data_IF_234336147418
#
_entry.id   IF_234336147418
#
_cell.length_a   1.000
_cell.length_b   1.000
_cell.length_c   1.000
_cell.angle_alpha   90.00
_cell.angle_beta   90.00
_cell.angle_gamma   90.00
#
_symmetry.space_group_name_H-M   'P 1'
#
loop_
_entity.id
_entity.type
_entity.pdbx_description
1 polymer ?
#
# COMPACT_ATOMS: atom_id res chain seq x y z
N UNK A 1 -17.01 -10.33 -2.79
CA UNK A 1 -17.48 -9.03 -3.22
C UNK A 1 -16.82 -7.97 -2.71
N UNK A 2 -15.88 -7.00 -3.90
CA UNK A 2 -15.31 -6.11 -3.14
C UNK A 2 -16.82 -4.88 -2.33
N UNK A 3 -16.20 -4.41 -1.51
CA UNK A 3 -17.20 -3.22 -0.75
C UNK A 3 -17.32 -2.17 -1.09
N UNK A 4 -18.94 -2.89 -2.13
CA UNK A 4 -18.94 -2.19 -3.18
C UNK A 4 -20.06 -0.87 -2.86
N UNK A 5 -20.69 -0.50 -1.62
CA UNK A 5 -21.62 0.05 -0.90
C UNK A 5 -21.33 1.50 -1.57
N UNK A 6 -19.70 1.92 -1.28
CA UNK A 6 -19.55 3.30 -0.61
C UNK A 6 -18.70 4.01 -1.85
N UNK A 7 -18.13 3.14 -2.88
CA UNK A 7 -17.20 4.06 -3.98
C UNK A 7 -17.89 4.56 -5.29
N UNK A 8 -19.25 4.28 -5.34
CA UNK A 8 -19.93 4.52 -6.44
C UNK A 8 -19.94 6.58 -6.94
N UNK A 9 -19.29 6.99 -6.19
CA UNK A 9 -19.06 8.02 -6.67
C UNK A 9 -17.65 8.88 -6.88
N UNK A 10 -16.70 7.70 -6.64
CA UNK A 10 -15.72 8.39 -7.35
C UNK A 10 -14.94 7.78 -8.51
N UNK A 11 -14.87 8.49 -9.36
CA UNK A 11 -14.16 8.15 -10.54
C UNK A 11 -12.79 7.30 -10.43
N UNK A 12 -12.76 6.02 -10.93
CA UNK A 12 -11.62 5.15 -10.47
C UNK A 12 -10.24 5.80 -11.13
N UNK A 13 -10.17 6.44 -11.80
CA UNK A 13 -8.90 7.24 -12.85
C UNK A 13 -8.97 8.49 -11.59
N UNK A 14 -10.01 9.17 -11.23
CA UNK A 14 -9.67 9.95 -10.33
C UNK A 14 -8.94 9.58 -8.49
N UNK A 15 -9.33 8.43 -7.95
CA UNK A 15 -9.07 8.06 -7.49
C UNK A 15 -7.50 7.19 -7.42
N UNK A 16 -7.46 6.63 -8.43
CA UNK A 16 -6.06 6.55 -8.87
C UNK A 16 -5.13 7.40 -9.05
N UNK A 17 -5.03 8.15 -9.51
CA UNK A 17 -4.38 9.49 -9.34
C UNK A 17 -4.03 9.84 -7.94
N UNK A 18 -4.69 10.14 -7.02
CA UNK A 18 -4.97 10.58 -5.66
C UNK A 18 -4.58 9.80 -4.60
N UNK A 19 -4.48 9.01 -5.04
CA UNK A 19 -3.97 7.76 -3.95
C UNK A 19 -2.25 7.47 -4.59
N UNK A 20 -2.10 7.47 -5.61
CA UNK A 20 -0.52 7.69 -6.37
C UNK A 20 0.05 9.46 -5.62
N UNK A 21 -0.06 10.06 -5.17
CA UNK A 21 -0.02 11.41 -4.73
C UNK A 21 0.03 11.02 -3.25
N UNK A 22 -1.06 10.37 -2.65
CA UNK A 22 -0.80 9.90 -1.57
C UNK A 22 0.07 8.82 -0.59
N UNK A 23 0.10 7.88 -1.84
CA UNK A 23 1.66 7.02 -1.70
C UNK A 23 2.44 7.58 -1.83
N UNK A 24 2.95 8.85 -2.43
CA UNK A 24 4.25 9.43 -2.59
C UNK A 24 4.58 9.99 -1.25
N UNK A 25 3.65 10.81 -0.97
CA UNK A 25 3.79 11.79 0.20
C UNK A 25 3.73 10.56 1.64
N UNK A 26 3.04 9.68 1.84
CA UNK A 26 3.19 8.51 2.91
C UNK A 26 4.50 8.25 3.09
N UNK A 27 5.58 7.73 1.58
CA UNK A 27 6.42 7.26 2.02
C UNK A 27 7.61 8.18 2.64
N UNK A 28 7.53 9.64 2.27
CA UNK A 28 8.50 10.96 2.08
C UNK A 28 8.45 10.89 3.52
N UNK A 29 7.48 10.86 4.08
CA UNK A 29 7.11 11.49 5.70
C UNK A 29 6.83 9.99 6.27
N UNK A 30 7.44 8.84 6.02
CA UNK A 30 7.80 7.31 7.13
C UNK A 30 6.36 6.99 7.12
N UNK A 31 5.33 7.13 6.31
CA UNK A 31 4.27 7.38 7.31
C UNK A 31 3.62 5.81 6.61
N UNK A 32 3.68 4.73 7.27
CA UNK A 32 3.57 3.02 6.65
C UNK A 32 2.14 2.94 6.67
N UNK A 33 0.92 3.48 8.10
CA UNK A 33 -0.43 3.63 7.41
C UNK A 33 -0.66 4.18 6.33
N UNK A 34 -0.01 5.59 6.09
CA UNK A 34 -0.88 5.92 4.57
C UNK A 34 -0.18 5.25 3.78
N UNK A 35 0.93 4.90 3.77
CA UNK A 35 1.33 3.91 2.32
C UNK A 35 0.66 2.53 1.92
N UNK A 36 -0.08 2.03 3.54
CA UNK A 36 -1.23 0.88 3.58
C UNK A 36 -1.93 1.62 2.72
N UNK A 37 -2.87 2.32 3.21
CA UNK A 37 -4.25 2.84 2.81
C UNK A 37 -4.02 3.29 1.12
N UNK A 38 -3.24 4.23 0.82
CA UNK A 38 -3.02 4.38 -0.84
C UNK A 38 -2.76 3.10 -1.50
N UNK A 39 -2.18 2.44 -1.18
CA UNK A 39 -1.84 0.72 -1.77
C UNK A 39 -3.43 0.35 -1.79
N UNK A 40 -3.94 0.09 -0.89
CA UNK A 40 -5.44 0.02 -1.40
C UNK A 40 -6.38 0.31 -1.76
N UNK A 41 -6.34 1.92 -1.94
CA UNK A 41 -7.29 2.32 -2.62
C UNK A 41 -6.47 2.30 -4.45
N UNK A 42 -5.44 2.00 -4.32
CA UNK A 42 -5.09 1.91 -6.09
C UNK A 42 -5.48 0.64 -6.03
N UNK A 43 -5.30 -0.49 -5.69
CA UNK A 43 -5.82 -1.47 -5.67
C UNK A 43 -7.34 -1.53 -6.19
N UNK A 44 -8.05 -1.15 -5.24
CA UNK A 44 -9.67 -1.17 -5.39
C UNK A 44 -9.20 -0.32 -7.05
N UNK A 45 -9.27 0.95 -7.11
CA UNK A 45 -9.24 1.38 -8.59
C UNK A 45 -8.73 0.66 -9.66
N UNK A 46 -7.97 0.06 -9.44
CA UNK A 46 -7.18 -0.66 -10.85
C UNK A 46 -8.00 -1.88 -10.94
N UNK A 47 -8.98 -2.12 -10.22
CA UNK A 47 -9.56 -3.86 -9.63
C UNK A 47 -11.09 -2.82 -10.72
N UNK A 48 -11.54 -1.61 -10.21
CA UNK A 48 -12.53 -1.77 -10.75
C UNK A 48 -12.32 -1.17 -12.57
N UNK A 49 -11.24 -0.80 -12.56
CA UNK A 49 -10.71 -0.86 -14.05
C UNK A 49 -10.36 -2.18 -14.80
N UNK A 50 -10.72 -3.06 -14.16
CA UNK A 50 -10.42 -4.49 -15.01
C UNK A 50 -8.89 -4.62 -15.04
N UNK A 51 -8.03 -4.04 -14.10
CA UNK A 51 -6.27 -4.39 -14.58
C UNK A 51 -6.36 -5.14 -13.05
N UNK A 52 -6.43 -6.38 -12.88
CA UNK A 52 -6.45 -7.29 -12.09
C UNK A 52 -5.16 -7.82 -11.68
N UNK A 53 -4.23 -7.77 -12.79
CA UNK A 53 -2.54 -8.24 -12.63
C UNK A 53 -2.29 -7.32 -11.69
N UNK A 54 -2.66 -5.49 -11.82
CA UNK A 54 -2.13 -4.59 -10.88
C UNK A 54 -2.67 -4.14 -9.74
N UNK A 55 -3.89 -4.69 -9.88
CA UNK A 55 -4.68 -4.88 -8.44
C UNK A 55 -4.09 -6.07 -7.52
N UNK A 56 -3.43 -6.98 -7.91
CA UNK A 56 -3.08 -7.96 -7.49
C UNK A 56 -2.08 -7.91 -6.61
N UNK A 57 -0.82 -7.08 -7.49
CA UNK A 57 0.83 -6.50 -6.95
C UNK A 57 0.21 -5.52 -5.84
N UNK A 58 -0.58 -4.43 -5.94
CA UNK A 58 -0.84 -3.62 -4.59
C UNK A 58 -1.37 -3.88 -4.10
N UNK A 59 -2.42 -5.30 -3.45
CA UNK A 59 -2.76 -6.11 -2.84
C UNK A 59 -1.46 -6.72 -1.68
N UNK A 60 -0.63 -7.01 -2.73
CA UNK A 60 0.77 -8.04 -2.32
C UNK A 60 1.54 -6.71 -1.45
N UNK A 61 1.64 -5.78 -1.97
CA UNK A 61 2.62 -5.12 -1.40
C UNK A 61 2.19 -4.59 -0.28
N UNK A 62 0.60 -4.42 0.36
CA UNK A 62 -0.29 -4.34 0.97
C UNK A 62 0.00 -4.80 2.11
N UNK A 63 0.35 -6.47 1.80
CA UNK A 63 0.12 -7.44 2.61
C UNK A 63 1.16 -7.30 3.76
N UNK A 64 2.54 -7.23 3.00
CA UNK A 64 3.97 -7.31 3.69
C UNK A 64 4.15 -6.00 4.31
N UNK A 65 3.84 -4.82 3.98
CA UNK A 65 3.25 -3.69 5.09
C UNK A 65 2.69 -3.75 6.37
N UNK A 66 1.99 -4.66 6.29
CA UNK A 66 0.19 -4.97 7.33
C UNK A 66 1.20 -6.37 8.09
N UNK A 67 2.00 -7.10 7.63
CA UNK A 67 2.32 -7.90 8.19
C UNK A 67 3.70 -7.49 9.42
N UNK A 68 4.45 -6.27 8.93
CA UNK A 68 5.60 -5.81 9.81
C UNK A 68 4.54 -5.14 10.52
N UNK A 69 3.24 -4.18 10.58
CA UNK A 69 2.76 -3.34 11.06
C UNK A 69 1.95 -4.34 12.43
N UNK A 70 1.90 -5.63 12.41
CA UNK A 70 0.81 -6.35 13.14
C UNK A 70 -0.32 -6.21 13.16
N UNK A 71 -0.92 -5.60 12.09
CA UNK A 71 -2.62 -4.99 12.09
C UNK A 71 -3.26 -6.19 11.37
N UNK A 72 -3.60 -7.57 12.53
CA UNK A 72 -4.90 -8.43 12.19
C UNK A 72 -5.65 -8.13 10.94
N UNK A 73 -7.02 -7.24 11.33
CA UNK A 73 -7.88 -6.90 10.63
C UNK A 73 -7.17 -6.46 8.87
N UNK A 74 -6.23 -5.49 8.91
CA UNK A 74 -5.92 -4.90 7.56
C UNK A 74 -5.06 -6.45 7.06
N UNK A 75 -4.11 -7.29 7.67
CA UNK A 75 -3.64 -8.41 6.85
C UNK A 75 -4.78 -9.60 6.35
N UNK A 76 -5.70 -9.53 7.48
CA UNK A 76 -6.59 -10.57 6.45
C UNK A 76 -7.47 -10.01 5.41
N UNK A 77 -8.03 -8.77 5.54
CA UNK A 77 -8.52 -7.98 4.36
C UNK A 77 -7.36 -8.05 2.83
N UNK A 78 -6.45 -7.97 2.92
CA UNK A 78 -5.48 -8.12 1.81
C UNK A 78 -5.43 -9.52 1.44
N UNK A 79 -5.06 -10.00 2.40
CA UNK A 79 -5.36 -11.68 2.13
C UNK A 79 -6.81 -12.29 1.08
N UNK A 80 -7.82 -11.70 1.58
CA UNK A 80 -9.13 -12.27 1.01
C UNK A 80 -9.11 -11.06 -0.43
N UNK A 81 -8.88 -10.24 -0.63
CA UNK A 81 -8.44 -9.61 -1.76
C UNK A 81 -7.59 -9.55 -2.58
N UNK A 82 -6.65 -10.39 -2.14
CA UNK A 82 -5.55 -11.35 -3.10
C UNK A 82 -6.31 -12.28 -3.68
N UNK A 83 -7.22 -12.69 -2.89
CA UNK A 83 -7.52 -14.08 -3.38
C UNK A 83 -8.99 -13.71 -4.29
N UNK A 84 -9.86 -13.06 -3.89
CA UNK A 84 -10.33 -12.29 -5.18
C UNK A 84 -9.62 -11.63 -6.64
N UNK A 85 -8.79 -11.47 -6.61
CA UNK A 85 -7.91 -11.32 -7.45
C UNK A 85 -7.59 -12.41 -8.47
N UNK A 86 -6.95 -13.44 -7.61
CA UNK A 86 -6.78 -14.77 -8.39
C UNK A 86 -8.32 -15.56 -8.72
N UNK A 87 -9.23 -15.36 -8.08
CA UNK A 87 -10.46 -15.60 -8.63
C UNK A 87 -10.97 -15.00 -10.29
N UNK A 88 -10.72 -13.74 -9.99
CA UNK A 88 -10.51 -12.97 -11.34
C UNK A 88 -9.76 -13.40 -12.56
N UNK A 89 -8.54 -13.32 -12.30
CA UNK A 89 -7.55 -14.33 -12.84
C UNK A 89 -7.72 -15.60 -13.69
N UNK A 90 -8.62 -16.49 -13.00
CA UNK A 90 -8.81 -17.68 -13.07
C UNK A 90 -7.92 -18.56 -12.57
N UNK A 91 -7.23 -17.82 -11.47
CA UNK A 91 -6.33 -19.10 -10.77
C UNK A 91 -6.46 -19.44 -9.56
N UNK A 92 -7.62 -20.41 -9.83
CA UNK A 92 -8.54 -20.95 -8.18
C UNK A 92 -7.68 -21.53 -7.38
N UNK A 93 -6.82 -22.45 -7.53
CA UNK A 93 -5.92 -23.11 -6.66
C UNK A 93 -5.28 -22.26 -5.92
N UNK A 94 -5.02 -20.63 -6.12
CA UNK A 94 -3.53 -19.73 -5.75
C UNK A 94 -5.30 -18.60 -4.83
N UNK A 95 -6.18 -18.28 -5.29
CA UNK A 95 -7.17 -17.95 -4.74
C UNK A 95 -7.71 -18.95 -3.45
N UNK A 96 -7.74 -19.93 -3.44
CA UNK A 96 -7.94 -20.95 -2.14
C UNK A 96 -7.11 -20.94 -1.13
N UNK A 97 -6.06 -21.18 -1.84
CA UNK A 97 -4.47 -20.37 -0.80
C UNK A 97 -4.51 -19.39 0.12
N UNK A 98 -4.59 -18.55 -0.87
CA UNK A 98 -4.90 -16.95 0.53
C UNK A 98 -6.45 -17.41 0.81
N UNK A 99 -7.05 -17.51 0.56
CA UNK A 99 -8.84 -17.40 1.47
C UNK A 99 -8.97 -17.82 2.59
N UNK A 100 -7.81 -19.44 2.58
CA UNK A 100 -8.02 -20.26 3.85
C UNK A 100 -7.04 -19.44 4.41
N UNK A 101 -5.59 -19.27 4.15
CA UNK A 101 -5.10 -18.11 5.53
C UNK A 101 -5.57 -17.35 5.92
N UNK A 102 -6.68 -16.32 5.00
CA UNK A 102 -7.26 -15.13 5.81
C UNK A 102 -8.11 -16.15 7.18
N UNK A 103 -8.75 -17.43 6.34
CA UNK A 103 -10.07 -17.68 7.28
C UNK A 103 -9.25 -18.12 8.56
N UNK A 104 -7.71 -18.63 8.17
CA UNK A 104 -7.60 -19.05 9.71
C UNK A 104 -6.82 -18.28 10.60
N UNK A 105 -6.92 -16.49 9.88
CA UNK A 105 -6.81 -15.75 10.85
C UNK A 105 -7.60 -14.34 11.26
N UNK A 106 -9.11 -14.71 10.74
CA UNK A 106 -9.88 -13.88 10.65
C UNK A 106 -10.13 -13.96 12.39
N UNK A 107 -10.09 -14.53 13.00
CA UNK A 107 -10.77 -14.84 14.92
C UNK A 107 -9.88 -13.63 15.41
N UNK A 108 -8.51 -13.41 14.52
CA UNK A 108 -8.02 -12.59 15.51
C UNK A 108 -7.72 -11.23 15.19
N UNK A 109 -8.91 -10.46 14.00
CA UNK A 109 -9.40 -9.35 13.53
C UNK A 109 -9.93 -8.19 14.24
N UNK A 110 -10.71 -8.82 15.11
CA UNK A 110 -11.69 -8.15 16.60
C UNK A 110 -12.76 -8.48 15.49
N UNK A 111 -14.10 -8.36 17.18
CA UNK A 111 -15.09 -8.83 16.77
C UNK A 111 -15.96 -8.67 15.37
N UNK A 112 -15.92 -6.91 15.26
CA UNK A 112 -16.69 -5.94 14.26
C UNK A 112 -16.58 -6.73 13.07
N UNK A 113 -14.95 -6.42 12.80
CA UNK A 113 -14.13 -6.36 11.84
C UNK A 113 -14.31 -7.93 11.11
N UNK A 114 -14.24 -9.01 12.45
CA UNK A 114 -14.28 -10.54 11.76
C UNK A 114 -15.52 -11.19 10.93
N UNK A 115 -16.77 -10.71 11.72
CA UNK A 115 -18.26 -11.10 10.37
C UNK A 115 -17.86 -10.25 9.55
N UNK A 116 -17.82 -9.17 8.99
CA UNK A 116 -17.97 -8.98 7.81
C UNK A 116 -16.69 -9.69 6.76
N UNK A 117 -15.65 -9.56 7.40
CA UNK A 117 -14.25 -10.44 6.65
C UNK A 117 -14.61 -11.83 6.40
N UNK A 118 -15.06 -12.85 7.36
CA UNK A 118 -15.34 -13.90 7.53
C UNK A 118 -16.78 -14.12 6.23
N UNK A 119 -17.30 -13.06 6.36
CA UNK A 119 -18.97 -13.46 5.28
C UNK A 119 -18.05 -13.53 3.87
N UNK A 120 -17.57 -12.02 3.71
CA UNK A 120 -16.66 -12.02 2.02
C UNK A 120 -15.90 -13.16 2.02
N UNK A 121 -15.25 -13.75 3.09
CA UNK A 121 -13.90 -15.21 3.02
C UNK A 121 -14.75 -16.11 2.25
N UNK A 122 -16.02 -16.52 3.07
CA UNK A 122 -16.55 -17.47 3.06
C UNK A 122 -17.63 -17.46 1.22
N UNK A 123 -17.80 -16.43 1.37
CA UNK A 123 -18.53 -16.06 -0.51
C UNK A 123 -17.68 -16.45 -1.54
N UNK A 124 -16.08 -15.81 -1.49
CA UNK A 124 -15.24 -15.88 -1.92
C UNK A 124 -14.67 -17.59 -2.67
N UNK A 125 -14.44 -18.03 -1.09
CA UNK A 125 -14.26 -19.54 -1.49
C UNK A 125 -15.32 -20.36 -1.96
N UNK A 126 -16.71 -19.86 -1.56
CA UNK A 126 -17.70 -20.78 -1.72
C UNK A 126 -17.72 -20.16 -3.55
N UNK A 127 -17.76 -19.38 -4.18
CA UNK A 127 -17.43 -18.71 -6.32
C UNK A 127 -16.14 -19.43 -6.37
N UNK A 128 -15.31 -19.19 -5.55
CA UNK A 128 -14.20 -20.19 -6.07
C UNK A 128 -14.62 -21.45 -6.75
N UNK A 129 -15.45 -22.27 -6.00
CA UNK A 129 -15.48 -23.83 -5.83
C UNK A 129 -16.75 -24.28 -7.35
N UNK A 130 -17.20 -22.54 -6.87
CA UNK A 130 -18.55 -22.66 -7.94
C UNK A 130 -17.79 -22.92 -9.60
N UNK A 131 -16.99 -21.75 -9.45
CA UNK A 131 -16.31 -21.84 -11.11
C UNK A 131 -15.42 -22.74 -11.22
N UNK A 132 -14.82 -23.46 -10.45
CA UNK A 132 -14.04 -24.95 -10.46
C UNK A 132 -15.05 -26.13 -10.82
N UNK A 133 -16.51 -25.33 -10.88
CA UNK A 133 -17.64 -26.66 -11.24
C UNK A 133 -17.68 -27.80 -10.05
N UNK A 134 -17.53 -27.30 -8.83
CA UNK A 134 -17.61 -28.11 -7.37
C UNK A 134 -18.62 -28.19 -6.74
N UNK A 135 -20.13 -28.36 -7.15
CA UNK A 135 -20.81 -27.60 -6.24
C UNK A 135 -21.24 -27.97 -4.83
N UNK A 136 -20.94 -29.25 -4.28
CA UNK A 136 -20.64 -29.81 -3.04
C UNK A 136 -20.00 -28.48 -2.24
N UNK A 137 -18.75 -28.73 -2.71
CA UNK A 137 -17.74 -27.79 -1.68
C UNK A 137 -18.66 -26.22 -1.93
N UNK A 138 -19.11 -26.04 -2.97
CA UNK A 138 -19.37 -24.21 -3.07
C UNK A 138 -20.81 -24.09 -2.38
N UNK A 139 -21.17 -25.34 -2.06
CA UNK A 139 -22.81 -25.16 -1.70
C UNK A 139 -22.29 -25.15 0.23
N UNK A 140 -21.49 -26.28 0.99
CA UNK A 140 -20.66 -25.38 2.25
C UNK A 140 -20.80 -24.02 2.58
N UNK A 141 -20.04 -24.00 1.47
CA UNK A 141 -18.95 -22.35 1.77
C UNK A 141 -20.13 -21.59 1.94
N UNK A 142 -21.12 -21.33 0.69
CA UNK A 142 -22.54 -19.89 0.68
C UNK A 142 -23.60 -20.16 1.93
N UNK A 143 -23.65 -21.41 2.43
CA UNK A 143 -24.31 -21.87 4.05
C UNK A 143 -23.96 -21.50 4.84
N UNK A 144 -22.42 -21.34 4.92
CA UNK A 144 -21.30 -21.02 5.96
C UNK A 144 -21.62 -18.97 5.79
N UNK A 145 -21.49 -18.79 4.70
CA UNK A 145 -21.90 -17.05 4.54
C UNK A 145 -23.39 -16.59 4.81
N UNK A 146 -24.04 -17.62 4.34
CA UNK A 146 -25.50 -17.32 5.21
C UNK A 146 -25.92 -17.20 5.73
N UNK A 147 -25.25 -18.36 7.19
CA UNK A 147 -25.36 -18.10 8.68
C UNK A 147 -24.90 -16.81 8.98
N UNK A 148 -24.02 -16.65 8.81
CA UNK A 148 -22.77 -15.33 9.26
C UNK A 148 -24.14 -14.13 8.60
N UNK A 149 -24.64 -14.00 7.98
CA UNK A 149 -25.72 -12.95 7.22
C UNK A 149 -26.68 -12.84 8.13
N UNK A 150 -27.24 -13.91 8.04
CA UNK A 150 -28.37 -14.13 9.09
C UNK A 150 -28.22 -13.84 10.86
N UNK A 151 -27.10 -14.03 10.95
CA UNK A 151 -26.38 -13.27 12.64
C UNK A 151 -26.31 -11.89 12.33
N UNK A 152 -26.03 -11.27 11.58
CA UNK A 152 -25.67 -9.81 11.16
C UNK A 152 -26.64 -9.11 10.71
N UNK A 153 -27.87 -9.63 10.39
CA UNK A 153 -28.92 -9.27 10.03
C UNK A 153 -28.65 -8.63 8.49
N UNK A 154 -27.59 -7.98 8.12
CA UNK A 154 -27.77 -7.76 6.60
C UNK A 154 -28.17 -7.97 5.86
N UNK A 155 -29.20 -7.09 4.87
CA UNK A 155 -30.52 -8.09 4.17
C UNK A 155 -29.92 -7.82 2.66
N UNK A 156 -28.60 -7.14 2.43
CA UNK A 156 -27.44 -7.18 1.38
C UNK A 156 -26.53 -8.74 1.20
N UNK A 157 -26.19 -8.76 2.33
CA UNK A 157 -25.50 -10.03 2.23
C UNK A 157 -25.91 -11.53 2.34
N UNK A 158 -27.35 -11.42 2.80
CA UNK A 158 -28.58 -12.29 2.82
C UNK A 158 -28.88 -12.65 1.56
N UNK A 159 -29.13 -11.37 0.42
CA UNK A 159 -29.54 -11.31 -0.71
C UNK A 159 -28.23 -11.98 -1.86
N UNK A 160 -27.13 -11.53 -1.51
CA UNK A 160 -26.00 -11.80 -1.84
C UNK A 160 -25.67 -13.76 -2.05
N UNK A 161 -25.28 -14.10 -0.62
CA UNK A 161 -25.57 -15.63 -0.19
C UNK A 161 -26.26 -16.31 -0.44
N UNK A 162 -27.79 -16.18 -0.44
CA UNK A 162 -29.14 -16.76 -1.14
C UNK A 162 -28.84 -16.55 -2.85
N UNK A 163 -28.14 -15.94 -3.34
CA UNK A 163 -28.00 -15.73 -4.48
C UNK A 163 -26.61 -16.68 -5.20
N UNK A 164 -25.92 -17.17 -4.26
CA UNK A 164 -24.88 -17.91 -4.61
C UNK A 164 -25.56 -18.89 -4.32
N UNK A 165 -26.28 -19.71 -3.25
CA UNK A 165 -26.82 -21.04 -3.24
C UNK A 165 -27.40 -21.37 -4.05
N UNK A 166 -28.80 -20.60 -4.74
CA UNK A 166 -29.18 -20.34 -5.80
C UNK A 166 -28.52 -20.98 -6.67
N UNK A 167 -27.34 -20.22 -7.54
CA UNK A 167 -26.75 -20.81 -8.66
C UNK A 167 -26.08 -21.87 -8.59
N UNK A 168 -25.75 -22.70 -7.44
CA UNK A 168 -25.30 -23.62 -7.07
C UNK A 168 -26.42 -25.01 -7.25
N UNK A 169 -27.40 -24.49 -6.60
CA UNK A 169 -28.87 -25.57 -6.64
C UNK A 169 -29.02 -26.06 -8.28
N UNK A 170 -29.02 -24.51 -8.82
CA UNK A 170 -29.52 -24.58 -10.14
C UNK A 170 -28.52 -25.47 -10.95
N UNK A 171 -26.64 -25.48 -10.78
CA UNK A 171 -26.14 -26.10 -10.96
C UNK A 171 -26.16 -27.72 -10.86
N UNK A 172 -26.83 -27.60 -9.88
CA UNK A 172 -26.68 -29.29 -9.54
C UNK A 172 -28.71 -29.92 -10.00
N UNK A 173 -29.18 -29.00 -10.74
CA UNK A 173 -30.53 -29.37 -11.50
C UNK A 173 -31.34 -29.68 -10.27
N UNK A 174 -31.38 -29.14 -8.90
CA UNK A 174 -32.42 -28.80 -7.92
C UNK A 174 -33.43 -27.71 -8.23
N UNK A 175 -33.75 -27.80 -9.54
CA UNK A 175 -34.22 -26.47 -9.88
C UNK A 175 -35.33 -26.10 -9.20
N UNK A 176 -36.03 -26.65 -8.12
CA UNK A 176 -37.13 -26.58 -6.99
C UNK A 176 -37.12 -25.29 -6.24
N UNK A 177 -35.41 -25.94 -5.57
CA UNK A 177 -35.12 -25.59 -4.28
C UNK A 177 -34.49 -24.36 -4.89
N UNK A 178 -33.90 -24.20 -5.98
CA UNK A 178 -33.18 -22.97 -6.81
C UNK A 178 -33.99 -21.81 -6.43
N UNK A 179 -35.31 -22.13 -7.13
CA UNK A 179 -36.12 -21.20 -7.16
C UNK A 179 -36.58 -20.31 -5.34
N UNK A 180 -36.70 -21.39 -4.54
CA UNK A 180 -36.94 -21.32 -3.76
C UNK A 180 -35.45 -20.40 -2.60
N UNK A 181 -34.47 -20.34 -3.08
CA UNK A 181 -33.52 -19.26 -2.89
C UNK A 181 -33.35 -17.77 -3.83
N UNK A 182 -33.73 -17.73 -5.30
CA UNK A 182 -33.65 -17.06 -6.13
C UNK A 182 -34.91 -16.06 -5.77
N UNK A 183 -36.21 -15.85 -5.33
CA UNK A 183 -37.34 -15.14 -4.93
C UNK A 183 -36.81 -14.47 -3.95
N UNK A 184 -36.23 -15.02 -2.22
CA UNK A 184 -35.87 -14.06 -1.22
C UNK A 184 -34.97 -13.17 -1.77
N UNK A 185 -33.62 -13.64 -2.77
CA UNK A 185 -32.71 -12.93 -2.83
C UNK A 185 -33.37 -11.95 -3.40
N UNK A 186 -33.97 -12.19 -4.42
CA UNK A 186 -34.51 -11.07 -5.04
C UNK A 186 -35.16 -9.69 -4.60
N UNK A 187 -35.94 -10.53 -3.41
CA UNK A 187 -36.71 -9.32 -2.65
C UNK A 187 -35.55 -8.50 -1.15
N UNK A 188 -34.41 -9.23 -0.80
CA UNK A 188 -33.60 -8.92 -0.20
C UNK A 188 -32.93 -7.31 -1.22
N UNK A 189 -32.30 -8.02 -2.48
CA UNK A 189 -31.24 -7.27 -3.38
C UNK A 189 -32.37 -5.89 -3.67
N UNK A 190 -33.62 -5.72 -3.75
CA UNK A 190 -34.28 -5.07 -4.18
C UNK A 190 -34.61 -3.93 -3.70
N UNK A 191 -33.39 -3.12 -2.81
CA UNK A 191 -34.00 -2.19 -2.19
C UNK A 191 -33.48 -0.65 -2.81
N UNK A 192 -33.04 -0.61 -4.00
CA UNK A 192 -32.44 0.22 -5.36
C UNK A 192 -31.11 0.35 -5.34
N UNK A 193 -30.39 0.00 -4.49
CA UNK A 193 -28.57 0.02 -4.45
C UNK A 193 -27.64 -1.10 -5.34
N UNK A 194 -28.56 -2.46 -5.84
CA UNK A 194 -27.81 -2.69 -6.72
C UNK A 194 -28.06 -3.71 -7.53
N UNK A 195 -28.62 -3.00 -9.09
CA UNK A 195 -29.30 -3.51 -10.37
C UNK A 195 -28.87 -4.44 -10.90
N UNK A 196 -27.38 -4.46 -10.47
CA UNK A 196 -26.62 -5.49 -11.58
C UNK A 196 -26.34 -6.64 -10.70
N UNK A 197 -27.10 -7.46 -9.12
CA UNK A 197 -27.40 -8.31 -8.69
C UNK A 197 -28.26 -8.80 -9.40
N UNK A 198 -29.30 -7.94 -9.28
CA UNK A 198 -31.12 -8.22 -9.38
C UNK A 198 -30.91 -8.89 -11.19
N UNK A 199 -30.12 -8.59 -11.73
CA UNK A 199 -30.23 -8.88 -13.93
C UNK A 199 -29.67 -10.40 -13.52
N UNK A 200 -28.64 -10.79 -12.66
CA UNK A 200 -27.80 -12.13 -12.51
C UNK A 200 -28.92 -12.99 -11.70
N UNK A 201 -30.31 -12.66 -10.44
CA UNK A 201 -30.63 -13.19 -9.70
C UNK A 201 -31.91 -13.77 -10.86
N UNK A 202 -32.74 -12.73 -11.99
CA UNK A 202 -33.58 -12.62 -12.71
C UNK A 202 -33.22 -13.26 -13.87
N UNK A 203 -31.85 -13.71 -14.23
CA UNK A 203 -31.72 -14.37 -15.06
C UNK A 203 -31.42 -15.56 -14.68
N UNK A 204 -31.02 -16.14 -13.65
CA UNK A 204 -30.54 -17.39 -13.11
C UNK A 204 -32.38 -17.76 -12.88
N UNK A 205 -32.88 -17.04 -12.55
CA UNK A 205 -34.67 -17.85 -12.50
C UNK A 205 -35.22 -17.51 -14.08
N UNK A 206 -34.76 -17.19 -15.03
CA UNK A 206 -35.19 -17.32 -16.53
C UNK A 206 -34.58 -19.01 -17.14
N UNK A 207 -33.29 -19.03 -16.47
CA UNK A 207 -32.75 -20.32 -16.60
C UNK A 207 -33.58 -21.11 -16.01
N UNK A 208 -33.32 -21.53 -15.23
CA UNK A 208 -34.61 -23.09 -14.20
C UNK A 208 -35.89 -22.65 -14.97
N UNK A 209 -36.45 -21.58 -14.79
CA UNK A 209 -37.84 -21.83 -15.16
C UNK A 209 -37.49 -22.51 -16.66
N UNK A 210 -36.95 -22.25 -17.62
CA UNK A 210 -36.19 -22.95 -18.87
C UNK A 210 -35.88 -24.33 -18.89
N UNK A 211 -35.50 -25.06 -17.92
CA UNK A 211 -34.84 -26.25 -17.18
C UNK A 211 -36.57 -27.27 -17.18
N UNK A 212 -36.97 -26.29 -16.15
CA UNK A 212 -38.84 -27.01 -16.16
C UNK A 212 -39.51 -26.49 -16.89
N UNK A 213 -39.38 -26.66 -18.30
CA UNK A 213 -40.23 -25.88 -19.29
C UNK A 213 -41.19 -24.96 -19.19
N UNK A 214 -41.24 -23.95 -18.34
CA UNK A 214 -42.16 -23.06 -17.77
C UNK A 214 -41.83 -21.81 -18.91
N UNK A 215 -41.92 -21.67 -19.66
CA UNK A 215 -41.43 -20.70 -21.31
C UNK A 215 -41.98 -19.46 -20.98
N UNK A 216 -43.28 -19.16 -20.86
CA UNK A 216 -43.43 -18.06 -20.09
C UNK A 216 -42.63 -17.32 -18.89
N UNK A 217 -42.82 -18.17 -18.64
CA UNK A 217 -41.64 -17.75 -16.80
C UNK A 217 -40.47 -17.42 -17.35
N UNK A 218 -39.90 -18.21 -17.85
CA UNK A 218 -38.27 -18.34 -18.45
C UNK A 218 -38.00 -16.86 -19.27
N UNK A 219 -39.17 -16.48 -20.81
CA UNK A 219 -39.28 -15.68 -20.60
C UNK A 219 -39.31 -13.94 -20.17
N UNK A 220 -40.42 -13.88 -19.19
CA UNK A 220 -40.73 -12.96 -18.47
C UNK A 220 -39.22 -12.43 -17.49
N UNK A 221 -39.01 -13.72 -16.73
CA UNK A 221 -37.60 -13.53 -16.11
C UNK A 221 -36.23 -12.95 -16.87
N UNK A 222 -35.70 -13.74 -18.05
CA UNK A 222 -34.92 -13.18 -19.31
C UNK A 222 -34.92 -12.14 -19.54
N UNK A 223 -36.10 -11.50 -20.07
CA UNK A 223 -36.90 -9.84 -20.30
C UNK A 223 -36.34 -9.14 -19.33
N UNK A 224 -36.96 -9.67 -17.70
CA UNK A 224 -37.19 -8.48 -16.87
C UNK A 224 -35.06 -8.40 -16.83
N UNK A 225 -34.76 -9.40 -16.75
CA UNK A 225 -33.36 -9.38 -16.49
C UNK A 225 -32.42 -8.27 -18.20
N UNK A 226 -32.64 -8.28 -19.01
CA UNK A 226 -32.43 -7.80 -20.30
C UNK A 226 -32.68 -5.98 -20.17
N UNK A 227 -33.99 -6.03 -19.54
CA UNK A 227 -34.36 -4.55 -19.49
C UNK A 227 -33.85 -3.88 -18.19
N UNK A 228 -33.58 -4.51 -16.90
CA UNK A 228 -32.86 -4.02 -15.77
C UNK A 228 -31.80 -3.73 -16.15
N UNK A 229 -30.95 -4.63 -17.32
CA UNK A 229 -29.47 -4.64 -17.28
C UNK A 229 -29.00 -3.06 -18.40
N UNK A 230 -30.03 -3.39 -19.30
CA UNK A 230 -30.56 -2.00 -20.31
C UNK A 230 -30.66 -0.68 -19.56
N UNK A 231 -31.33 -0.70 -18.42
CA UNK A 231 -31.74 0.77 -17.63
C UNK A 231 -30.46 1.02 -16.99
N UNK A 232 -30.07 -0.17 -16.37
CA UNK A 232 -28.14 -0.04 -15.55
C UNK A 232 -27.17 0.28 -15.97
N UNK A 233 -26.92 -0.06 -17.36
CA UNK A 233 -25.66 0.28 -18.04
C UNK A 233 -25.41 -1.07 -18.10
N UNK A 234 -25.43 -2.34 -17.63
CA UNK A 234 -24.81 -3.22 -17.15
C UNK A 234 -25.03 -4.08 -18.41
N UNK A 235 -23.39 -3.60 -19.30
CA UNK A 235 -23.43 -4.34 -20.93
C UNK A 235 -23.20 -5.54 -20.64
N UNK A 236 -22.44 -6.16 -20.06
CA UNK A 236 -22.06 -7.61 -19.52
C UNK A 236 -23.69 -8.23 -19.54
N UNK A 237 -24.25 -7.94 -18.29
CA UNK A 237 -25.38 -8.52 -17.88
C UNK A 237 -26.76 -9.05 -19.00
N UNK A 238 -26.37 -7.43 -19.97
CA UNK A 238 -27.20 -6.80 -20.73
C UNK A 238 -26.77 -7.93 -22.12
N UNK A 239 -25.77 -8.38 -22.16
CA UNK A 239 -25.07 -9.31 -22.94
C UNK A 239 -25.71 -10.99 -23.00
N UNK A 240 -25.78 -11.26 -21.73
CA UNK A 240 -25.85 -12.72 -20.97
C UNK A 240 -27.59 -12.88 -21.43
N UNK A 241 -28.54 -11.34 -20.88
CA UNK A 241 -29.81 -11.72 -21.37
C UNK A 241 -30.39 -12.12 -22.52
N UNK A 242 -29.36 -10.93 -23.42
CA UNK A 242 -29.66 -10.88 -25.19
C UNK A 242 -29.05 -12.83 -25.36
N UNK A 243 -28.08 -13.11 -24.93
CA UNK A 243 -27.85 -14.39 -25.58
C UNK A 243 -29.00 -15.67 -24.89
N UNK A 244 -29.48 -15.45 -23.63
CA UNK A 244 -30.89 -16.39 -23.16
C UNK A 244 -31.87 -16.42 -24.35
N UNK A 245 -32.04 -15.11 -24.37
CA UNK A 245 -33.56 -14.72 -25.19
C UNK A 245 -32.84 -15.59 -26.33
N UNK A 246 -32.35 -15.35 -27.17
CA UNK A 246 -31.63 -15.68 -28.63
C UNK A 246 -31.90 -17.25 -28.58
N UNK A 247 -31.65 -17.69 -27.42
CA UNK A 247 -31.60 -19.06 -27.15
C UNK A 247 -33.17 -19.79 -27.04
N UNK A 248 -33.57 -19.12 -26.17
CA UNK A 248 -35.14 -18.77 -25.85
C UNK A 248 -36.16 -19.37 -26.95
N UNK A 249 -35.57 -18.22 -27.62
CA UNK A 249 -36.63 -17.97 -29.03
C UNK A 249 -36.72 -18.79 -29.87
N UNK A 250 -34.67 -19.61 -30.01
CA UNK A 250 -34.38 -20.31 -31.17
C UNK A 250 -35.36 -21.72 -30.98
N UNK A 251 -35.67 -22.15 -29.86
CA UNK A 251 -36.10 -23.33 -29.07
C UNK A 251 -37.53 -23.54 -29.45
N UNK A 252 -38.09 -22.41 -29.33
CA UNK A 252 -39.65 -21.97 -29.52
C UNK A 252 -40.13 -21.54 -31.16
N UNK A 253 -38.44 -21.63 -31.98
CA UNK A 253 -39.02 -22.05 -33.31
C UNK A 253 -39.17 -20.29 -34.08
N UNK A 254 -39.21 -19.23 -33.05
CA UNK A 254 -39.33 -18.00 -33.34
C UNK A 254 -37.98 -17.40 -33.86
N UNK A 255 -37.92 -17.68 -35.38
CA UNK A 255 -36.17 -17.25 -35.88
C UNK A 255 -35.99 -16.00 -35.79
N UNK A 256 -37.14 -15.14 -36.21
CA UNK A 256 -36.89 -13.51 -36.39
C UNK A 256 -36.57 -13.14 -34.96
N UNK A 257 -37.30 -13.72 -33.81
CA UNK A 257 -36.91 -13.04 -32.72
C UNK A 257 -36.25 -13.27 -32.00
N UNK A 258 -35.14 -14.94 -32.61
CA UNK A 258 -34.05 -15.18 -31.88
C UNK A 258 -33.09 -14.48 -32.55
N UNK A 259 -32.78 -14.13 -33.88
CA UNK A 259 -31.91 -13.45 -34.80
C UNK A 259 -32.08 -12.03 -34.21
N UNK A 260 -33.17 -11.43 -34.09
CA UNK A 260 -33.16 -9.92 -33.24
C UNK A 260 -32.25 -9.86 -31.85
N UNK A 261 -32.64 -11.09 -31.04
CA UNK A 261 -31.53 -10.53 -29.75
C UNK A 261 -30.09 -11.36 -30.17
N UNK A 262 -29.96 -11.96 -31.35
CA UNK A 262 -28.42 -12.20 -31.39
C UNK A 262 -28.15 -10.78 -32.25
N UNK A 263 -28.67 -10.75 -32.59
CA UNK A 263 -28.03 -9.22 -33.69
C UNK A 263 -27.95 -8.17 -32.54
N UNK A 264 -28.62 -7.61 -31.84
CA UNK A 264 -28.26 -6.88 -30.03
C UNK A 264 -27.50 -7.69 -29.14
N UNK A 265 -26.65 -8.82 -29.07
CA UNK A 265 -25.85 -9.92 -28.62
C UNK A 265 -24.97 -9.13 -29.25
N UNK A 266 -24.61 -9.51 -30.75
CA UNK A 266 -23.55 -9.18 -31.17
C UNK A 266 -22.87 -7.21 -31.01
N UNK A 267 -23.82 -6.20 -30.94
CA UNK A 267 -23.52 -5.15 -31.19
C UNK A 267 -23.25 -4.79 -29.07
N UNK A 268 -23.69 -5.31 -28.45
CA UNK A 268 -23.43 -5.20 -27.01
C UNK A 268 -21.37 -6.06 -27.10
N UNK A 269 -21.41 -6.98 -27.53
CA UNK A 269 -20.00 -7.41 -27.66
C UNK A 269 -19.20 -6.92 -28.54
N UNK A 270 -19.53 -5.84 -29.34
CA UNK A 270 -18.44 -4.98 -30.01
C UNK A 270 -18.42 -3.78 -29.04
N UNK A 271 -19.26 -3.29 -28.54
CA UNK A 271 -19.60 -2.40 -27.28
C UNK A 271 -18.08 -2.71 -26.36
N UNK A 272 -19.09 -3.81 -25.42
CA UNK A 272 -18.12 -4.42 -24.19
C UNK A 272 -16.22 -4.39 -24.88
N UNK A 273 -15.76 -5.41 -26.70
CA UNK A 273 -14.29 -4.93 -26.80
C UNK A 273 -14.00 -3.33 -27.33
N UNK A 274 -14.94 -2.00 -27.87
CA UNK A 274 -14.27 -1.38 -27.74
C UNK A 274 -14.03 -0.40 -26.25
N UNK A 275 -14.88 -0.99 -25.30
CA UNK A 275 -14.60 -0.26 -23.76
C UNK A 275 -13.17 -0.81 -23.63
N UNK A 276 -13.16 -2.17 -23.49
CA UNK A 276 -11.93 -3.15 -22.97
C UNK A 276 -10.50 -2.54 -23.94
N UNK A 277 -10.35 -2.47 -25.43
CA UNK A 277 -9.51 -1.56 -26.15
C UNK A 277 -9.37 -0.10 -24.96
N UNK A 278 -10.14 0.90 -25.33
CA UNK A 278 -10.15 2.05 -24.87
C UNK A 278 -9.36 1.52 -22.73
N UNK A 279 -10.16 0.67 -22.27
CA UNK A 279 -9.25 0.69 -21.16
C UNK A 279 -8.29 0.16 -21.02
N UNK A 280 -7.80 -0.57 -21.57
CA UNK A 280 -6.48 -0.97 -21.92
C UNK A 280 -5.49 -0.03 -22.13
N UNK A 281 -5.96 1.09 -22.80
CA UNK A 281 -4.83 2.39 -23.81
C UNK A 281 -4.94 2.91 -22.41
N UNK A 282 -5.89 3.17 -21.76
CA UNK A 282 -5.98 4.01 -20.23
C UNK A 282 -5.13 3.53 -19.27
N UNK A 283 -5.35 2.54 -19.00
CA UNK A 283 -4.29 1.67 -18.23
C UNK A 283 -2.60 1.78 -18.85
N UNK A 284 -2.55 1.76 -19.71
CA UNK A 284 -0.73 1.90 -20.26
C UNK A 284 -0.57 3.27 -19.43
N UNK A 285 -0.98 4.50 -20.54
CA UNK A 285 -1.05 5.70 -20.09
C UNK A 285 -0.83 6.01 -18.49
N UNK A 286 -1.85 5.33 -17.79
CA UNK A 286 -1.59 5.65 -16.37
C UNK A 286 -0.53 5.15 -16.09
N UNK A 287 0.33 3.43 -16.66
CA UNK A 287 1.51 2.91 -15.93
C UNK A 287 2.21 3.26 -16.05
N UNK A 288 2.33 4.67 -17.86
CA UNK A 288 3.03 5.38 -18.11
C UNK A 288 3.45 6.31 -17.27
N UNK A 289 2.41 6.47 -16.80
CA UNK A 289 2.64 8.14 -15.87
C UNK A 289 3.16 7.96 -14.28
N UNK A 290 2.69 6.83 -13.72
CA UNK A 290 3.30 5.86 -12.35
C UNK A 290 4.99 6.18 -12.81
N UNK A 291 5.49 5.53 -14.22
CA UNK A 291 6.48 5.40 -13.78
C UNK A 291 7.41 6.67 -14.30
N UNK A 292 7.04 7.61 -14.28
CA UNK A 292 7.83 8.97 -15.10
C UNK A 292 7.85 9.22 -13.19
N UNK A 293 6.38 9.67 -12.71
CA UNK A 293 6.57 10.06 -11.63
C UNK A 293 7.61 9.43 -10.17
N UNK A 294 7.28 7.98 -10.29
CA UNK A 294 8.76 7.45 -9.70
C UNK A 294 9.57 7.59 -9.82
N UNK A 295 10.17 7.90 -11.19
CA UNK A 295 11.66 7.98 -11.93
C UNK A 295 12.22 9.41 -11.58
N UNK A 296 11.09 10.98 -11.33
CA UNK A 296 11.18 11.97 -11.10
C UNK A 296 11.46 11.90 -9.64
N UNK A 297 10.86 11.07 -8.44
CA UNK A 297 11.07 10.98 -7.36
C UNK A 297 12.27 10.17 -7.34
N UNK A 298 13.04 9.35 -7.73
CA UNK A 298 14.35 8.99 -7.76
C UNK A 298 14.95 9.57 -8.12
N UNK A 299 14.93 10.76 -8.61
CA UNK A 299 15.95 11.99 -9.44
C UNK A 299 16.55 12.81 -7.90
N UNK A 300 14.84 13.14 -7.42
CA UNK A 300 14.70 13.97 -6.59
C UNK A 300 16.05 13.50 -5.16
N UNK A 301 15.14 12.49 -4.37
CA UNK A 301 15.77 11.70 -3.44
C UNK A 301 17.43 11.65 -3.94
N UNK A 302 17.79 11.05 -5.39
CA UNK A 302 19.41 11.13 -5.47
C UNK A 302 19.91 12.55 -5.27
N UNK A 303 19.31 13.82 -6.25
CA UNK A 303 19.23 15.14 -5.73
C UNK A 303 20.16 15.36 -4.64
N UNK A 304 19.26 14.90 -3.64
CA UNK A 304 19.32 15.55 -2.05
C UNK A 304 20.07 14.27 -1.66
N UNK A 305 20.01 13.37 -1.89
CA UNK A 305 21.46 12.29 -1.23
C UNK A 305 22.93 12.90 -1.50
N UNK A 306 23.06 13.64 -3.04
CA UNK A 306 24.00 14.30 -3.27
C UNK A 306 24.16 15.52 -3.08
N UNK A 307 22.92 16.51 -2.43
CA UNK A 307 23.42 17.81 -1.57
C UNK A 307 24.07 17.55 -0.48
N UNK A 308 23.47 16.38 0.91
CA UNK A 308 23.70 15.80 1.75
C UNK A 308 25.21 15.41 1.93
N UNK A 309 25.73 14.66 0.76
CA UNK A 309 27.09 14.02 0.63
C UNK A 309 27.64 15.45 0.15
N UNK A 310 27.80 16.11 -0.91
CA UNK A 310 28.41 17.73 -0.95
C UNK A 310 28.59 18.34 1.03
N UNK A 311 27.43 18.56 1.73
CA UNK A 311 27.84 19.30 2.64
C UNK A 311 28.45 18.72 3.66
N UNK A 312 28.77 17.06 3.68
CA UNK A 312 29.12 16.27 4.41
C UNK A 312 31.09 16.71 4.11
N UNK A 313 31.41 16.74 2.82
CA UNK A 313 32.25 16.53 1.88
C UNK A 313 33.40 18.37 2.91
N UNK A 314 32.28 19.57 2.38
CA UNK A 314 32.80 20.84 2.93
C UNK A 314 33.01 20.99 4.25
N UNK A 315 31.96 20.19 5.12
CA UNK A 315 32.11 20.21 6.43
C UNK A 315 33.61 19.24 6.64
N UNK A 316 33.68 18.34 6.22
CA UNK A 316 35.06 17.29 6.43
C UNK A 316 36.25 18.12 5.89
N UNK A 317 36.46 18.93 5.10
CA UNK A 317 37.48 19.87 4.33
C UNK A 317 37.56 21.23 5.35
N UNK A 318 36.40 21.75 5.80
CA UNK A 318 36.56 23.12 6.49
C UNK A 318 37.05 22.72 8.17
N UNK A 319 36.42 21.38 8.55
CA UNK A 319 36.68 21.72 9.81
C UNK A 319 38.54 21.34 10.04
N UNK A 320 38.89 19.98 9.49
CA UNK A 320 40.74 20.20 9.74
C UNK A 320 41.24 21.37 9.31
N UNK A 321 40.75 22.06 8.43
CA UNK A 321 41.60 23.68 8.14
C UNK A 321 41.37 24.25 8.89
N UNK A 322 39.97 25.01 9.58
CA UNK A 322 40.28 25.51 10.64
C UNK A 322 41.11 25.17 11.90
N UNK A 323 41.42 23.63 11.95
CA UNK A 323 42.24 23.21 13.01
C UNK A 323 43.63 23.33 12.68
N UNK A 324 43.93 23.38 11.42
CA UNK A 324 45.23 24.19 11.19
C UNK A 324 45.72 25.04 10.77
N UNK A 325 44.35 26.13 10.85
CA UNK A 325 44.49 27.76 10.60
C UNK A 325 44.76 27.88 11.91
N UNK A 326 44.02 27.47 12.93
CA UNK A 326 44.63 27.93 14.23
C UNK A 326 46.18 27.51 14.51
N UNK A 327 46.42 26.75 14.47
CA UNK A 327 47.72 26.36 14.19
C UNK A 327 49.21 27.26 13.84
N UNK A 328 49.02 27.85 12.55
CA UNK A 328 49.49 29.08 11.96
C UNK A 328 49.43 29.97 12.45
N UNK A 329 47.56 30.49 12.44
CA UNK A 329 47.93 31.84 13.18
C UNK A 329 48.17 32.07 15.12
N UNK A 330 48.61 30.97 15.46
CA UNK A 330 49.72 30.78 16.61
C UNK A 330 50.99 31.60 16.39
N UNK A 331 51.55 31.48 15.09
CA UNK A 331 52.71 31.98 14.92
C UNK A 331 52.78 33.48 14.66
N UNK A 332 51.82 34.27 14.52
CA UNK A 332 51.24 35.65 14.30
C UNK A 332 51.21 36.45 15.66
N UNK A 333 51.80 37.56 15.97
CA UNK A 333 51.23 38.34 17.02
C UNK A 333 50.02 38.62 17.46
N UNK A 334 49.29 37.87 17.60
CA UNK A 334 47.69 38.03 18.26
C UNK A 334 47.44 37.68 19.73
N UNK A 335 46.41 38.65 20.38
CA UNK A 335 46.25 38.30 21.81
C UNK A 335 46.54 36.91 22.12
N UNK A 336 46.54 36.40 23.45
CA UNK A 336 46.79 35.00 23.40
C UNK A 336 45.93 34.10 24.02
N UNK A 337 44.98 34.98 24.24
CA UNK A 337 43.45 34.28 25.06
C UNK A 337 42.67 34.41 23.63
N UNK A 338 42.71 35.51 22.58
CA UNK A 338 42.00 34.92 21.77
C UNK A 338 42.40 33.21 20.45
N UNK A 339 43.63 33.56 20.95
CA UNK A 339 44.15 32.01 20.33
C UNK A 339 43.79 30.65 20.97
N UNK A 340 43.69 30.62 22.06
CA UNK A 340 43.34 29.90 23.19
C UNK A 340 41.66 29.48 23.13
N UNK A 341 41.10 30.63 22.93
CA UNK A 341 39.43 30.50 22.41
C UNK A 341 39.00 29.50 21.06
N UNK A 342 39.91 30.47 20.36
CA UNK A 342 39.87 29.05 18.70
C UNK A 342 40.44 28.18 18.90
N UNK A 343 41.60 27.88 19.46
CA UNK A 343 41.94 26.65 19.53
C UNK A 343 40.35 25.54 19.96
N UNK A 344 40.51 25.88 21.37
CA UNK A 344 39.39 24.90 22.10
C UNK A 344 38.09 25.14 21.30
N UNK A 345 37.38 25.94 20.54
CA UNK A 345 36.33 25.91 19.01
C UNK A 345 36.63 25.31 18.47
N UNK A 346 38.12 25.42 17.53
CA UNK A 346 37.94 24.02 16.76
C UNK A 346 38.51 22.93 17.40
N UNK A 347 38.74 22.64 18.10
CA UNK A 347 38.82 20.97 18.76
C UNK A 347 37.49 20.83 18.84
N UNK A 348 36.69 21.56 19.35
CA UNK A 348 35.23 20.94 19.59
C UNK A 348 34.57 20.84 18.59
N UNK A 349 34.66 21.64 17.60
CA UNK A 349 34.36 21.40 15.97
C UNK A 349 34.46 19.36 15.33
N UNK A 350 35.86 19.84 15.49
CA UNK A 350 36.42 18.24 15.05
C UNK A 350 35.94 17.02 15.97
N UNK A 351 36.07 16.95 17.42
CA UNK A 351 34.93 16.29 17.77
C UNK A 351 33.88 16.00 17.74
N UNK A 352 33.25 16.86 17.61
CA UNK A 352 31.58 16.85 16.60
C UNK A 352 31.67 16.39 15.57
N UNK A 353 32.60 16.44 14.75
CA UNK A 353 32.85 16.21 13.58
C UNK A 353 32.78 14.84 13.54
N UNK A 354 33.89 14.54 14.08
CA UNK A 354 33.84 13.21 14.31
C UNK A 354 33.19 11.81 14.74
N UNK A 355 32.34 12.50 15.69
CA UNK A 355 30.58 11.78 15.92
C UNK A 355 29.99 11.84 15.45
N UNK A 356 29.78 12.72 14.51
CA UNK A 356 28.56 12.80 13.39
C UNK A 356 29.36 11.76 12.35
N UNK A 357 30.77 11.51 11.99
CA UNK A 357 31.03 10.64 11.29
C UNK A 357 30.82 9.24 11.62
N UNK A 358 31.13 8.94 12.56
CA UNK A 358 30.76 7.49 13.41
C UNK A 358 29.70 7.03 13.79
N UNK A 359 28.68 8.28 13.90
CA UNK A 359 27.45 7.99 14.10
C UNK A 359 26.27 6.89 13.23
N UNK A 360 26.16 7.19 11.77
CA UNK A 360 25.97 5.57 10.71
C UNK A 360 26.54 4.57 11.03
N UNK A 361 27.75 4.84 11.11
CA UNK A 361 28.33 2.97 11.38
C UNK A 361 27.59 2.52 12.44
N UNK A 362 28.30 3.13 14.05
CA UNK A 362 26.94 3.13 14.96
C UNK A 362 26.07 2.46 15.23
N UNK A 363 24.96 3.37 14.34
CA UNK A 363 23.48 2.66 14.11
C UNK A 363 23.63 1.46 13.28
N UNK A 364 24.03 1.25 12.44
CA UNK A 364 24.09 0.14 11.51
C UNK A 364 24.67 -0.95 12.26
N UNK A 365 25.87 -0.89 12.89
CA UNK A 365 26.32 -1.86 13.78
C UNK A 365 25.89 -2.77 14.95
N UNK A 366 25.13 -1.19 15.86
CA UNK A 366 23.42 -1.32 16.78
C UNK A 366 22.51 -2.11 16.31
N UNK A 367 22.10 -1.98 15.19
CA UNK A 367 21.55 -2.74 14.47
C UNK A 367 19.81 -2.19 15.08
N UNK A 368 20.15 -0.38 15.13
CA UNK A 368 19.18 0.30 15.81
C UNK A 368 18.78 0.45 16.84
N UNK A 369 19.24 -0.11 17.70
CA UNK A 369 18.71 -0.70 19.13
C UNK A 369 19.24 0.46 19.81
N UNK A 370 18.79 1.44 20.62
CA UNK A 370 19.19 2.66 21.08
C UNK A 370 20.14 2.86 22.42
N UNK A 371 19.42 1.66 23.32
CA UNK A 371 20.95 1.41 24.08
C UNK A 371 21.65 1.21 24.07
N UNK A 372 22.04 0.02 22.84
CA UNK A 372 23.47 -0.75 22.47
C UNK A 372 23.98 0.76 21.43
N UNK A 373 23.54 1.83 20.82
CA UNK A 373 23.88 3.01 20.08
C UNK A 373 24.87 3.99 21.58
N UNK A 374 23.73 4.29 22.06
CA UNK A 374 24.33 4.67 23.75
C UNK A 374 25.31 4.19 24.52
N UNK A 375 25.34 2.92 24.72
CA UNK A 375 26.71 2.07 24.82
C UNK A 375 28.22 2.71 24.28
N UNK A 376 27.77 2.10 23.03
CA UNK A 376 29.00 2.52 22.20
C UNK A 376 29.35 3.85 22.16
N UNK A 377 28.22 4.80 21.95
CA UNK A 377 29.04 6.41 21.95
C UNK A 377 29.17 6.72 23.30
N UNK A 378 28.92 6.23 24.45
CA UNK A 378 29.51 6.24 26.21
C UNK A 378 31.06 5.65 25.83
N UNK A 379 31.40 4.31 25.18
CA UNK A 379 32.74 3.97 25.05
C UNK A 379 33.56 4.60 24.12
N UNK A 380 33.23 5.11 23.06
CA UNK A 380 34.01 6.16 21.66
C UNK A 380 34.45 7.54 22.71
N UNK A 381 32.90 8.38 23.36
CA UNK A 381 33.68 9.09 24.33
C UNK A 381 34.68 9.28 25.39
N UNK A 382 34.88 8.35 25.99
CA UNK A 382 35.33 7.54 27.23
C UNK A 382 37.07 7.21 26.88
N UNK A 383 37.10 7.20 25.05
CA UNK A 383 38.65 7.36 24.56
C UNK A 383 38.88 8.54 24.24
N UNK A 384 37.94 9.03 23.84
CA UNK A 384 37.90 10.62 22.76
C UNK A 384 37.92 11.91 23.75
N UNK A 385 37.63 11.68 25.55
CA UNK A 385 38.29 13.12 26.44
C UNK A 385 38.93 12.84 26.58
N UNK A 386 40.13 12.24 26.96
CA UNK A 386 41.18 12.08 27.39
C UNK A 386 42.08 12.60 26.61
N UNK A 387 42.02 12.15 25.48
CA UNK A 387 42.48 12.50 23.79
C UNK A 387 42.69 14.03 23.60
N UNK A 388 41.29 14.08 23.75
CA UNK A 388 40.88 15.30 24.19
C UNK A 388 41.85 16.84 24.48
N UNK A 389 41.72 16.37 25.70
CA UNK A 389 42.34 16.77 26.56
C UNK A 389 44.20 16.94 26.73
N UNK A 390 44.59 15.87 26.04
CA UNK A 390 46.06 15.86 26.42
C UNK A 390 46.34 16.47 25.18
N UNK A 391 45.27 16.63 23.51
CA UNK A 391 45.55 17.78 22.94
C UNK A 391 45.54 19.19 22.90
N UNK A 392 44.38 19.62 24.15
CA UNK A 392 44.25 20.90 24.44
C UNK A 392 45.28 21.38 24.98
N UNK A 393 45.88 20.24 25.72
CA UNK A 393 47.18 21.14 26.92
C UNK A 393 48.57 20.57 25.97
N UNK A 394 48.84 20.12 24.53
CA UNK A 394 49.74 19.96 23.41
C UNK A 394 49.30 21.02 22.68
N UNK A 395 48.46 21.51 22.58
CA UNK A 395 48.13 23.18 22.00
C UNK A 395 48.10 24.06 22.58
N UNK A 396 47.92 24.19 23.96
CA UNK A 396 48.04 25.37 25.16
C UNK A 396 49.63 25.52 24.90
N UNK A 397 50.18 24.56 25.14
CA UNK A 397 51.83 24.36 25.18
C UNK A 397 52.92 25.01 24.53
N UNK A 398 52.21 24.55 23.47
CA UNK A 398 53.00 24.85 21.67
C UNK A 398 52.67 26.18 21.31
N UNK A 399 51.38 26.78 21.57
CA UNK A 399 51.25 27.81 21.38
C UNK A 399 51.99 28.98 22.89
N UNK A 400 51.86 28.60 24.17
CA UNK A 400 52.58 29.55 24.72
C UNK A 400 53.65 29.48 24.88
N UNK A 401 54.61 28.60 23.94
CA UNK A 401 56.22 28.61 23.99
C UNK A 401 56.56 29.44 22.63
N UNK A 402 56.18 30.75 22.71
CA UNK A 402 56.95 31.49 21.98
C UNK A 402 58.04 32.14 22.85
N UNK A 403 58.65 32.29 22.70
CA UNK A 403 60.31 32.45 23.45
C UNK A 403 60.43 33.82 23.72
N UNK A 404 60.72 34.44 24.60
CA UNK A 404 60.27 36.23 24.75
C UNK A 404 61.80 36.18 23.72
N UNK A 405 61.19 36.79 23.05
CA UNK A 405 62.85 37.69 22.10
C UNK A 405 63.16 38.76 23.15
N UNK A 406 64.52 38.24 23.27
CA UNK A 406 65.48 38.95 24.10
C UNK A 406 65.46 40.47 24.77
N UNK A 407 65.27 41.14 26.36
CA UNK A 407 65.36 42.38 26.49
C UNK A 407 66.59 42.23 26.66
N UNK A 408 67.18 43.77 26.34
CA UNK A 408 69.08 44.17 26.51
C UNK A 408 69.08 44.11 27.36
N UNK A 409 70.48 43.75 27.99
CA UNK A 409 71.57 44.03 28.99
C UNK A 409 71.37 44.95 29.55
N UNK A 410 70.43 45.55 30.79
CA UNK A 410 70.57 46.30 31.88
C UNK A 410 71.69 46.10 32.11
N UNK A 411 73.02 47.04 32.28
CA UNK A 411 74.31 47.24 32.82
C UNK A 411 74.32 46.98 34.59
N UNK A 412 74.68 46.52 35.30
CA UNK A 412 75.11 46.07 36.66
C UNK A 412 75.65 47.51 37.07
N UNK A 413 75.14 48.16 38.05
CA UNK A 413 75.75 49.29 38.87
C UNK A 413 77.22 48.49 39.32
N UNK A 414 78.20 49.11 39.86
CA UNK A 414 79.53 49.12 40.19
C UNK A 414 79.59 49.47 41.86
N UNK A 415 79.88 48.54 42.82
CA UNK A 415 79.71 48.79 44.07
C UNK A 415 80.73 50.02 44.67
N UNK A 416 79.75 50.75 45.29
CA UNK A 416 80.56 51.92 46.06
C UNK A 416 81.67 51.31 47.21
N UNK A 417 82.42 52.59 47.10
CA UNK A 417 83.61 52.20 48.38
C UNK A 417 83.50 52.49 49.82
N UNK A 418 83.96 52.37 50.61
CA UNK A 418 83.52 52.95 51.59
C UNK A 418 84.12 54.34 52.03
N UNK A 419 83.63 55.09 53.06
CA UNK A 419 84.75 56.28 53.41
C UNK A 419 84.86 56.32 54.70
N UNK A 420 85.72 56.20 55.54
CA UNK A 420 86.56 56.31 56.06
C UNK A 420 86.23 57.07 56.96
N UNK A 421 85.55 57.49 57.93
CA UNK A 421 85.74 59.02 59.12
C UNK A 421 87.01 58.85 59.57
N UNK A 422 87.00 60.25 59.95
CA UNK A 422 87.73 60.43 60.66
C UNK A 422 86.88 62.16 61.30
#
# INVERSE_FOLDING_TARGET
MAPGGRYNSINPDTALQLSQQALLLARRISFTEGESRSLAIMATAQYLLGNYPKALNNYMLKLKIEEKRNSPRNYVSALSNIGLMYILLGEYSNALSYLYRADAMVEVAGRKAREELKYNIMVNIGETYYRMNKPDSSDLYFRKALAIAQQTGDHFSLGAAMLGEANVLALQDHHTAALQYYYPAFNYLNDGLNNEMLCEVTLGMAKVYEKINKKDSAFFFGNKSYTMAEKGRFLSRQLDAAYFLSQHFKKLQRYNSAFSYLERASGLQETIKGQEKTREAMIISNNEQMRQAELAEQKLQEKEMRSKQLQLLVIAICIPMLFLLTLFISRIKIHLMIVRFMGIISLLFLFEFITLLLHPMVADFAHHIPVVELLIFVSIAAVIIPMHHRLEHLLINKLTHVKPIGHTTQAKPKPAKPILKK
#
